data_IF_802143922996
#
_entry.id   IF_802143922996
#
_cell.length_a   1.000
_cell.length_b   1.000
_cell.length_c   1.000
_cell.angle_alpha   90.00
_cell.angle_beta   90.00
_cell.angle_gamma   90.00
#
_symmetry.space_group_name_H-M   'P 1'
#
loop_
_entity.id
_entity.type
_entity.pdbx_description
1 polymer ?
#
# COMPACT_ATOMS: atom_id res chain seq x y z
N UNK A 1 -15.60 3.72 2.99
CA UNK A 1 -14.80 4.36 1.91
C UNK A 1 -15.37 4.93 0.89
N UNK A 2 -14.82 6.23 0.90
CA UNK A 2 -15.68 7.13 -0.21
C UNK A 2 -14.96 6.29 -1.56
N UNK A 3 -15.63 6.28 -3.20
CA UNK A 3 -15.21 6.03 -4.27
C UNK A 3 -14.03 6.72 -4.85
N UNK A 4 -13.75 7.95 -4.18
CA UNK A 4 -12.15 8.87 -4.78
C UNK A 4 -11.30 7.85 -4.15
N UNK A 5 -11.34 7.28 -2.98
CA UNK A 5 -10.45 6.60 -2.28
C UNK A 5 -10.09 5.51 -3.03
N UNK A 6 -10.60 4.56 -3.59
CA UNK A 6 -11.25 3.31 -4.04
C UNK A 6 -9.80 3.96 -5.58
N UNK A 7 -10.43 4.93 -5.88
CA UNK A 7 -9.61 5.22 -7.13
C UNK A 7 -8.45 5.36 -6.80
N UNK A 8 -7.81 6.28 -6.23
CA UNK A 8 -6.63 6.53 -5.86
C UNK A 8 -6.04 4.77 -5.13
N UNK A 9 -6.21 3.88 -4.94
CA UNK A 9 -5.81 3.04 -4.03
C UNK A 9 -5.60 1.73 -5.47
N UNK A 10 -6.48 1.91 -6.30
CA UNK A 10 -6.69 1.54 -7.24
C UNK A 10 -5.10 1.84 -8.79
N UNK A 11 -5.00 3.55 -8.29
CA UNK A 11 -3.83 3.85 -9.42
C UNK A 11 -2.72 3.52 -8.72
N UNK A 12 -2.50 3.40 -7.45
CA UNK A 12 -1.06 2.44 -6.83
C UNK A 12 -1.05 1.21 -7.07
N UNK A 13 -2.47 0.15 -7.32
CA UNK A 13 -2.28 -0.62 -7.43
C UNK A 13 -1.33 -1.40 -8.78
N UNK A 14 -2.07 -0.40 -9.79
CA UNK A 14 -1.49 -0.46 -11.28
C UNK A 14 -0.50 -0.47 -10.92
N UNK A 15 0.52 1.05 -10.97
CA UNK A 15 1.74 1.28 -10.87
C UNK A 15 2.40 0.12 -10.01
N UNK A 16 2.02 -0.41 -9.27
CA UNK A 16 2.87 -1.88 -8.60
C UNK A 16 2.88 -3.18 -9.54
N UNK A 17 1.63 -3.06 -10.14
CA UNK A 17 1.50 -4.48 -11.15
C UNK A 17 2.73 -4.05 -12.34
N UNK A 18 2.63 -2.74 -12.96
CA UNK A 18 3.90 -2.25 -13.75
C UNK A 18 4.81 -2.34 -13.49
N UNK A 19 5.53 -3.11 -12.00
CA UNK A 19 6.93 -2.58 -10.99
C UNK A 19 7.34 -0.89 -11.51
N UNK A 20 6.41 -0.23 -11.49
CA UNK A 20 6.46 0.98 -11.47
C UNK A 20 6.90 1.87 -9.98
N UNK A 21 7.87 2.66 -9.81
CA UNK A 21 8.26 3.19 -8.37
C UNK A 21 6.54 4.19 -8.50
N UNK A 22 6.70 4.10 -6.95
CA UNK A 22 5.90 5.25 -6.44
C UNK A 22 6.16 6.08 -6.35
N UNK A 23 5.49 7.33 -6.09
CA UNK A 23 5.78 8.79 -5.67
C UNK A 23 6.63 8.74 -4.58
N UNK A 24 7.34 9.55 -4.19
CA UNK A 24 7.66 9.65 -2.66
C UNK A 24 7.03 10.17 -1.80
N UNK A 25 5.83 10.58 -2.38
CA UNK A 25 4.43 11.23 -1.48
C UNK A 25 3.72 10.22 -0.79
N UNK A 26 4.20 9.25 -1.19
CA UNK A 26 3.51 7.61 -0.91
C UNK A 26 4.34 7.24 0.34
N UNK A 27 5.18 7.55 0.52
CA UNK A 27 5.97 7.09 2.08
C UNK A 27 5.97 6.07 2.35
N UNK A 28 6.44 4.77 1.00
CA UNK A 28 6.15 3.77 0.69
C UNK A 28 7.50 3.08 1.70
N UNK A 29 7.55 2.13 2.81
CA UNK A 29 8.51 1.76 3.64
C UNK A 29 8.18 0.65 4.08
N UNK A 30 9.35 -0.22 4.35
CA UNK A 30 9.15 -1.84 4.75
C UNK A 30 8.61 -1.26 6.43
N UNK A 31 7.73 -2.73 6.41
CA UNK A 31 7.52 -3.14 7.53
C UNK A 31 8.14 -3.73 8.35
N UNK A 32 8.11 -4.04 10.14
CA UNK A 32 9.01 -4.82 10.76
C UNK A 32 8.47 -5.75 12.17
N UNK A 33 8.87 -6.60 12.71
CA UNK A 33 8.12 -7.63 13.48
C UNK A 33 7.61 -8.55 12.66
N UNK A 34 6.56 -8.61 13.21
CA UNK A 34 5.11 -9.96 12.17
C UNK A 34 5.05 -9.55 11.00
N UNK A 35 5.23 -8.06 10.44
CA UNK A 35 5.01 -7.93 9.07
C UNK A 35 6.08 -7.88 8.42
N UNK A 36 7.34 -8.31 8.06
CA UNK A 36 8.58 -8.72 8.04
C UNK A 36 8.17 -9.05 6.21
N UNK A 37 9.08 -8.30 5.23
CA UNK A 37 8.41 -8.62 4.03
C UNK A 37 7.30 -7.52 3.66
N UNK A 38 6.16 -7.25 4.55
CA UNK A 38 5.32 -5.77 4.16
C UNK A 38 5.90 -4.80 3.78
N UNK A 39 5.00 -3.94 3.11
CA UNK A 39 5.10 -2.19 2.93
C UNK A 39 4.05 -1.58 3.40
N UNK A 40 4.20 -0.63 3.87
CA UNK A 40 3.60 0.66 4.18
C UNK A 40 3.60 1.62 3.49
N UNK A 41 2.54 1.40 2.55
CA UNK A 41 2.10 2.76 1.74
C UNK A 41 1.00 3.88 1.94
N UNK A 42 1.48 4.99 1.97
CA UNK A 42 0.30 6.22 2.16
C UNK A 42 -0.15 6.65 0.66
N UNK A 43 -1.60 6.23 0.28
CA UNK A 43 -2.18 6.62 -0.41
C UNK A 43 -2.78 7.63 -0.33
N UNK A 44 -2.67 8.60 1.04
CA UNK A 44 -3.19 9.39 1.67
C UNK A 44 -2.44 9.67 3.22
N UNK A 45 -2.62 10.73 3.30
CA UNK A 45 -2.61 11.24 4.87
C UNK A 45 -2.57 10.21 5.83
N UNK A 46 -4.04 9.34 5.98
CA UNK A 46 -4.73 8.62 6.82
C UNK A 46 -5.28 7.85 6.19
N UNK A 47 -4.88 7.33 4.68
CA UNK A 47 -5.18 5.92 4.37
C UNK A 47 -3.79 5.03 3.71
N UNK A 48 -4.21 4.63 4.33
CA UNK A 48 -2.46 3.26 3.92
C UNK A 48 -2.83 1.66 3.29
N UNK A 49 -1.78 1.15 2.12
CA UNK A 49 -2.06 0.02 1.58
C UNK A 49 -0.70 -0.38 2.26
N UNK A 50 -1.14 -1.72 3.10
CA UNK A 50 -0.19 -2.44 3.47
C UNK A 50 -0.44 -3.97 2.30
N UNK A 51 0.94 -4.37 1.96
CA UNK A 51 1.34 -4.83 0.51
C UNK A 51 2.83 -5.73 0.64
N UNK A 52 2.75 -6.92 -0.30
CA UNK A 52 4.37 -7.12 -0.75
C UNK A 52 4.10 -7.71 -2.00
N UNK A 53 5.71 -7.16 -2.47
CA UNK A 53 5.93 -8.07 -3.45
C UNK A 53 6.92 -9.84 -2.99
N UNK A 54 6.05 -11.08 -3.17
CA UNK A 54 6.51 -12.32 -3.33
C UNK A 54 6.00 -13.26 -4.28
N UNK A 55 7.18 -13.80 -4.54
CA UNK A 55 7.42 -14.66 -6.19
C UNK A 55 6.37 -14.20 -7.16
N UNK A 56 7.25 -13.22 -7.45
CA UNK A 56 6.53 -11.94 -8.14
C UNK A 56 5.27 -11.39 -8.55
N UNK A 57 4.50 -11.94 -7.65
CA UNK A 57 2.92 -11.88 -7.14
C UNK A 57 2.63 -10.23 -6.50
N UNK A 58 2.01 -9.29 -6.67
CA UNK A 58 1.46 -8.43 -5.62
C UNK A 58 0.70 -8.81 -5.11
N UNK A 59 0.60 -8.86 -3.10
CA UNK A 59 -0.21 -9.65 -2.58
C UNK A 59 -0.32 -8.43 -1.87
N UNK A 60 -2.23 -8.36 -1.48
CA UNK A 60 -2.58 -7.04 -0.80
C UNK A 60 -2.72 -7.88 0.64
N UNK A 61 -2.41 -7.30 1.32
CA UNK A 61 -3.01 -7.35 2.68
C UNK A 61 -3.38 -6.67 3.79
N UNK A 62 -3.78 -5.37 3.42
CA UNK A 62 -4.53 -4.65 4.17
C UNK A 62 -4.79 -3.75 3.29
N UNK A 63 -6.21 -2.43 3.98
CA UNK A 63 -6.22 -0.96 3.58
C UNK A 63 -7.01 -0.15 4.85
N UNK A 64 -6.82 0.14 4.76
CA UNK A 64 -7.51 1.55 6.16
C UNK A 64 -6.64 2.54 6.57
N UNK A 65 -7.04 3.56 7.67
CA UNK A 65 -6.62 4.57 8.64
C UNK A 65 -5.62 3.51 9.18
N UNK A 66 -4.66 4.60 9.66
CA UNK A 66 -3.80 3.95 10.56
C UNK A 66 -4.27 3.25 11.73
N UNK A 67 -5.02 3.71 12.21
CA UNK A 67 -5.59 3.63 13.78
C UNK A 67 -6.72 2.24 13.38
N UNK A 68 -6.85 2.02 11.94
CA UNK A 68 -7.66 0.59 11.74
C UNK A 68 -6.47 -0.74 11.74
N UNK A 69 -5.67 -0.54 11.13
CA UNK A 69 -4.51 -1.21 10.86
C UNK A 69 -3.64 -1.54 12.17
N UNK A 70 -3.13 -0.64 12.52
CA UNK A 70 -2.48 -0.69 13.95
C UNK A 70 -2.82 -0.62 15.34
#
# INVERSE_FOLDING_TARGET
MPISDIIEVGNIISKLQRGEKLDPKNVDHPLTGGWVGFRDCHVKPDLVLIYRIFDGQLQLARIGSHSDLF
#
